data_IF_099010802140
#
_entry.id   IF_099010802140
#
_cell.length_a   1.000
_cell.length_b   1.000
_cell.length_c   1.000
_cell.angle_alpha   90.00
_cell.angle_beta   90.00
_cell.angle_gamma   90.00
#
_symmetry.space_group_name_H-M   'P 1'
#
loop_
_entity.id
_entity.type
_entity.pdbx_description
1 polymer ?
#
# COMPACT_ATOMS: atom_id res chain seq x y z
N UNK A 1 4.85 -16.21 61.28
CA UNK A 1 5.68 -16.66 60.79
C UNK A 1 4.32 -17.55 59.98
N UNK A 2 3.68 -17.32 58.87
CA UNK A 2 2.46 -18.01 58.50
C UNK A 2 2.93 -18.77 56.86
N UNK A 3 2.63 -19.85 57.57
CA UNK A 3 3.16 -21.51 56.83
C UNK A 3 1.66 -21.65 55.40
N UNK A 4 1.63 -21.27 54.03
CA UNK A 4 0.80 -21.23 53.33
C UNK A 4 1.16 -22.54 52.43
N UNK A 5 0.29 -23.69 52.64
CA UNK A 5 0.24 -24.48 52.41
C UNK A 5 -0.26 -24.79 51.08
N UNK A 6 0.31 -25.37 49.71
CA UNK A 6 -0.07 -24.90 48.19
C UNK A 6 -0.33 -26.25 47.97
N UNK A 7 -1.78 -26.11 48.05
CA UNK A 7 -2.57 -27.34 47.34
C UNK A 7 -2.54 -27.42 45.43
N UNK A 8 -1.86 -28.34 45.28
CA UNK A 8 -1.60 -28.32 43.78
C UNK A 8 -2.68 -29.30 43.79
N UNK A 9 -3.42 -28.31 42.44
CA UNK A 9 -4.60 -29.03 41.77
C UNK A 9 -4.15 -29.95 40.70
N UNK A 10 -4.17 -30.80 40.85
CA UNK A 10 -3.82 -31.74 39.20
C UNK A 10 -5.43 -31.21 38.48
N UNK A 11 -4.87 -30.84 37.46
CA UNK A 11 -6.03 -30.33 36.33
C UNK A 11 -6.16 -31.92 35.75
N UNK A 12 -6.87 -32.84 35.71
CA UNK A 12 -6.93 -33.83 34.84
C UNK A 12 -6.89 -33.17 33.69
N UNK A 13 -6.23 -33.43 32.99
CA UNK A 13 -6.33 -33.24 31.22
C UNK A 13 -6.94 -34.30 30.35
N UNK A 14 -8.31 -33.84 30.16
CA UNK A 14 -8.99 -34.30 29.16
C UNK A 14 -8.26 -34.95 27.95
N UNK A 15 -7.58 -36.05 28.22
CA UNK A 15 -7.29 -37.23 26.75
C UNK A 15 -8.65 -36.98 25.77
N UNK A 16 -8.83 -36.21 25.26
CA UNK A 16 -9.66 -36.10 24.34
C UNK A 16 -8.81 -37.40 23.29
N UNK A 17 -9.75 -38.82 23.30
CA UNK A 17 -9.56 -39.55 22.64
C UNK A 17 -10.21 -39.25 21.49
N UNK A 18 -10.04 -38.92 20.11
CA UNK A 18 -10.52 -38.54 18.89
C UNK A 18 -10.06 -40.06 18.24
N UNK A 19 -11.42 -40.69 18.88
CA UNK A 19 -11.56 -42.08 17.94
C UNK A 19 -11.94 -41.81 16.43
N UNK A 20 -10.97 -41.35 15.39
CA UNK A 20 -11.27 -41.13 14.43
C UNK A 20 -12.03 -42.99 13.54
N UNK A 21 -12.86 -42.23 13.09
CA UNK A 21 -13.35 -43.42 12.81
C UNK A 21 -12.52 -44.39 11.35
N UNK A 22 -11.97 -43.27 10.30
CA UNK A 22 -11.11 -43.34 8.89
C UNK A 22 -10.01 -42.67 9.26
N UNK A 23 -9.04 -42.78 8.37
CA UNK A 23 -7.99 -41.72 8.33
C UNK A 23 -7.33 -41.76 6.86
N UNK A 24 -6.98 -41.03 6.47
CA UNK A 24 -6.46 -40.98 5.21
C UNK A 24 -4.40 -40.36 4.63
N UNK A 25 -4.17 -41.66 3.71
CA UNK A 25 -3.01 -41.29 3.85
C UNK A 25 -2.73 -41.18 2.58
N UNK A 26 -1.47 -40.28 1.91
CA UNK A 26 -0.89 -39.32 2.97
C UNK A 26 -1.50 -37.63 3.34
N UNK A 27 -1.61 -37.63 4.30
CA UNK A 27 -2.26 -36.27 5.37
C UNK A 27 -1.90 -35.05 4.41
N UNK A 28 -2.48 -34.53 3.98
CA UNK A 28 -2.54 -32.77 3.06
C UNK A 28 -1.07 -32.56 2.37
N UNK A 29 -0.96 -33.29 1.36
CA UNK A 29 0.18 -33.74 0.73
C UNK A 29 0.32 -32.46 -0.38
N UNK A 30 1.59 -32.07 -0.22
CA UNK A 30 1.97 -30.68 -1.90
C UNK A 30 2.49 -32.11 -2.97
N UNK A 31 2.31 -31.24 -3.45
CA UNK A 31 2.03 -32.23 -5.23
C UNK A 31 2.86 -30.99 -6.21
N UNK A 32 3.73 -31.57 -6.89
CA UNK A 32 4.57 -30.34 -8.63
C UNK A 32 2.92 -30.78 -9.29
N UNK A 33 2.61 -29.75 -10.32
CA UNK A 33 1.78 -30.07 -11.02
C UNK A 33 2.20 -30.85 -12.23
N UNK A 34 1.43 -31.76 -12.24
CA UNK A 34 1.11 -33.21 -13.55
C UNK A 34 2.00 -34.11 -12.95
N UNK A 35 2.46 -34.30 -11.29
CA UNK A 35 2.82 -35.73 -10.57
C UNK A 35 1.05 -35.95 -10.42
N UNK A 36 0.77 -37.62 -9.90
CA UNK A 36 0.22 -38.13 -9.56
C UNK A 36 0.03 -38.64 -8.14
N UNK A 37 -0.97 -38.81 -7.30
CA UNK A 37 -1.68 -38.90 -6.00
C UNK A 37 -2.22 -40.56 -6.00
N UNK A 38 -1.91 -40.79 -4.67
CA UNK A 38 -2.58 -42.05 -4.68
C UNK A 38 -2.69 -42.20 -2.99
N UNK A 39 -4.12 -42.52 -2.98
CA UNK A 39 -4.14 -41.57 -1.68
C UNK A 39 -4.73 -43.08 -0.89
N UNK A 40 -4.67 -43.03 0.08
CA UNK A 40 -5.79 -44.25 0.93
C UNK A 40 -6.32 -44.33 2.14
N UNK A 41 -7.93 -44.61 1.90
CA UNK A 41 -8.49 -44.37 3.62
C UNK A 41 -8.66 -45.62 4.30
N UNK A 42 -8.05 -45.89 5.36
CA UNK A 42 -8.01 -46.89 5.97
C UNK A 42 -9.23 -47.09 7.38
N UNK A 43 -10.25 -47.57 7.28
CA UNK A 43 -11.60 -47.35 8.44
C UNK A 43 -11.09 -48.54 9.30
N UNK A 44 -11.26 -47.99 10.78
CA UNK A 44 -11.28 -49.03 11.93
C UNK A 44 -12.17 -50.23 12.19
N UNK A 45 -11.33 -51.38 12.10
CA UNK A 45 -12.44 -52.33 12.21
C UNK A 45 -13.41 -52.72 13.32
N UNK A 46 -13.23 -51.69 14.13
CA UNK A 46 -14.26 -52.32 15.15
C UNK A 46 -15.68 -51.09 14.58
N UNK A 47 -16.09 -51.13 13.74
CA UNK A 47 -16.97 -49.78 13.60
C UNK A 47 -17.46 -50.49 12.39
N UNK A 48 -17.28 -51.76 11.80
CA UNK A 48 -18.50 -53.21 11.04
C UNK A 48 -18.51 -52.05 9.77
N UNK A 49 -17.69 -50.92 9.22
CA UNK A 49 -17.69 -50.52 7.61
C UNK A 49 -16.28 -51.48 7.03
N UNK A 50 -17.26 -51.69 5.43
CA UNK A 50 -16.23 -52.51 4.81
C UNK A 50 -15.77 -51.55 3.41
N UNK A 51 -14.41 -51.38 3.04
CA UNK A 51 -13.83 -51.10 1.86
C UNK A 51 -14.57 -51.08 0.94
N UNK A 52 -15.13 -51.88 0.32
CA UNK A 52 -16.21 -51.88 -0.62
C UNK A 52 -17.57 -51.15 -0.55
N UNK A 53 -17.74 -50.65 0.22
CA UNK A 53 -18.80 -49.46 0.56
C UNK A 53 -18.59 -48.11 0.35
N UNK A 54 -17.40 -47.65 0.87
CA UNK A 54 -16.49 -46.63 0.43
C UNK A 54 -16.13 -46.11 -0.83
N UNK A 55 -16.53 -44.80 -0.98
CA UNK A 55 -16.25 -43.92 -2.16
C UNK A 55 -15.74 -42.43 -1.58
N UNK A 56 -15.02 -42.08 -2.97
CA UNK A 56 -14.08 -40.99 -2.64
C UNK A 56 -14.86 -39.51 -3.37
N UNK A 57 -14.87 -38.36 -2.95
CA UNK A 57 -15.07 -37.17 -3.34
C UNK A 57 -13.91 -36.85 -3.22
N UNK A 58 -13.51 -35.29 -4.86
CA UNK A 58 -12.45 -34.62 -4.94
C UNK A 58 -13.34 -33.50 -5.37
N UNK A 59 -13.60 -32.35 -4.48
CA UNK A 59 -14.23 -30.94 -4.56
C UNK A 59 -15.86 -31.00 -4.09
N UNK A 60 -15.98 -31.92 -3.20
CA UNK A 60 -17.26 -32.50 -3.27
C UNK A 60 -17.85 -33.36 -4.60
N UNK A 61 -17.44 -33.78 -6.00
CA UNK A 61 -17.41 -34.12 -6.79
C UNK A 61 -17.06 -35.73 -6.77
N UNK A 62 -18.28 -36.34 -6.57
CA UNK A 62 -17.75 -37.90 -6.64
C UNK A 62 -17.08 -38.73 -7.95
N UNK A 63 -15.92 -39.18 -7.43
CA UNK A 63 -14.73 -39.91 -8.22
C UNK A 63 -15.35 -41.22 -9.23
N UNK A 64 -14.59 -41.38 -10.15
CA UNK A 64 -15.51 -42.80 -10.69
C UNK A 64 -14.81 -43.71 -10.22
N UNK A 65 -15.30 -45.34 -10.32
CA UNK A 65 -15.31 -46.29 -9.48
C UNK A 65 -14.11 -46.75 -10.08
N UNK A 66 -13.60 -46.90 -11.54
CA UNK A 66 -12.49 -47.05 -12.11
C UNK A 66 -11.30 -46.82 -11.71
N UNK A 67 -10.80 -45.68 -10.64
CA UNK A 67 -9.86 -45.07 -10.15
C UNK A 67 -9.93 -45.64 -8.74
N UNK A 68 -10.38 -46.27 -7.88
CA UNK A 68 -10.37 -47.28 -6.73
C UNK A 68 -9.76 -48.41 -7.10
N UNK A 69 -9.19 -49.00 -5.83
CA UNK A 69 -8.17 -50.02 -5.87
C UNK A 69 -8.73 -50.45 -4.16
N UNK A 70 -9.21 -51.38 -3.89
CA UNK A 70 -9.79 -52.37 -2.80
C UNK A 70 -8.56 -53.04 -2.48
N UNK A 71 -7.55 -52.58 -0.96
CA UNK A 71 -6.03 -53.41 -0.68
C UNK A 71 -6.56 -54.32 0.44
N UNK A 72 -7.41 -54.03 1.19
CA UNK A 72 -8.19 -55.13 2.01
C UNK A 72 -9.50 -55.04 2.37
N UNK A 73 -9.96 -55.76 3.39
CA UNK A 73 -11.43 -55.31 3.94
C UNK A 73 -12.23 -53.98 4.55
N UNK A 74 -10.70 -53.05 4.34
CA UNK A 74 -10.57 -52.59 5.97
C UNK A 74 -10.16 -50.54 5.00
N UNK A 75 -9.24 -51.36 3.86
CA UNK A 75 -8.51 -50.08 3.05
C UNK A 75 -9.26 -49.96 1.70
N UNK A 76 -9.25 -48.82 1.29
CA UNK A 76 -9.11 -48.38 0.06
C UNK A 76 -8.80 -47.34 -0.65
N UNK A 77 -8.04 -47.78 -1.80
CA UNK A 77 -7.32 -46.35 -2.57
C UNK A 77 -7.68 -45.87 -3.69
N UNK A 78 -7.52 -44.52 -3.68
CA UNK A 78 -7.90 -44.02 -4.98
C UNK A 78 -6.43 -43.26 -5.43
N UNK A 79 -6.24 -43.76 -6.92
CA UNK A 79 -5.16 -42.90 -7.78
C UNK A 79 -5.57 -41.61 -8.61
N UNK A 80 -5.41 -40.49 -8.69
CA UNK A 80 -5.62 -39.22 -8.99
C UNK A 80 -4.52 -39.13 -10.27
N UNK A 81 -4.12 -39.46 -11.48
CA UNK A 81 -3.09 -38.90 -12.13
C UNK A 81 -3.31 -37.49 -12.58
N UNK A 82 -2.13 -36.88 -12.88
CA UNK A 82 -1.85 -36.05 -13.80
C UNK A 82 -2.54 -34.26 -13.09
N UNK A 83 -2.44 -34.26 -11.62
CA UNK A 83 -3.29 -33.39 -10.85
C UNK A 83 -2.57 -32.10 -11.64
N UNK A 84 -3.65 -30.94 -11.78
CA UNK A 84 -3.98 -29.55 -12.20
C UNK A 84 -3.47 -28.91 -10.49
N UNK A 85 -2.83 -27.76 -11.08
CA UNK A 85 -2.51 -26.57 -10.11
C UNK A 85 -3.91 -26.14 -9.73
N UNK A 86 -4.40 -26.18 -8.58
CA UNK A 86 -5.42 -25.77 -8.01
C UNK A 86 -5.46 -23.93 -7.38
N UNK A 87 -6.34 -23.37 -8.00
CA UNK A 87 -6.68 -21.91 -7.50
C UNK A 87 -7.43 -21.54 -6.00
N UNK A 88 -7.50 -22.91 -5.39
CA UNK A 88 -8.19 -22.93 -4.56
C UNK A 88 -7.14 -22.49 -3.33
N UNK A 89 -7.02 -21.84 -2.23
CA UNK A 89 -5.94 -21.04 -1.24
C UNK A 89 -5.83 -22.13 -0.22
N UNK A 90 -7.19 -22.96 0.27
CA UNK A 90 -6.95 -24.18 1.00
C UNK A 90 -6.73 -25.41 0.74
N UNK A 91 -6.19 -25.03 -0.40
CA UNK A 91 -6.31 -26.79 -0.89
C UNK A 91 -7.45 -27.36 -1.57
N UNK A 92 -7.56 -28.19 -2.10
CA UNK A 92 -8.64 -29.31 -2.92
C UNK A 92 -8.95 -30.27 -1.49
N UNK A 93 -10.16 -30.53 -1.60
CA UNK A 93 -10.70 -31.72 -0.86
C UNK A 93 -11.12 -32.95 -1.22
N UNK A 94 -10.32 -33.69 -0.85
CA UNK A 94 -9.98 -35.13 -1.12
C UNK A 94 -10.73 -35.71 0.03
N UNK A 95 -11.79 -36.52 -0.12
CA UNK A 95 -13.01 -36.93 0.81
C UNK A 95 -13.24 -38.46 1.03
N UNK A 96 -13.18 -39.54 1.67
CA UNK A 96 -13.69 -40.63 1.83
C UNK A 96 -14.71 -40.78 2.28
N UNK A 97 -15.99 -41.16 1.63
CA UNK A 97 -17.65 -41.08 2.72
C UNK A 97 -17.62 -42.65 2.63
N UNK A 98 -18.48 -43.01 3.56
CA UNK A 98 -19.78 -44.48 3.44
C UNK A 98 -20.47 -44.19 2.68
N UNK A 99 -21.40 -45.54 2.48
CA UNK A 99 -22.39 -46.00 1.73
C UNK A 99 -23.63 -45.09 2.47
N UNK A 100 -23.41 -44.36 3.04
CA UNK A 100 -24.90 -43.60 3.79
C UNK A 100 -24.20 -41.71 3.24
N UNK A 101 -23.41 -41.74 2.61
CA UNK A 101 -23.04 -40.31 2.41
C UNK A 101 -22.04 -39.63 3.49
N UNK A 102 -21.71 -40.29 4.36
CA UNK A 102 -21.44 -39.90 5.76
C UNK A 102 -19.65 -39.20 5.23
N UNK A 103 -19.17 -38.63 5.52
CA UNK A 103 -17.40 -38.23 6.05
C UNK A 103 -16.86 -39.22 7.12
N UNK A 104 -16.41 -39.83 6.54
CA UNK A 104 -14.96 -40.06 7.35
C UNK A 104 -13.42 -39.96 7.77
N UNK A 105 -13.10 -39.34 6.79
CA UNK A 105 -12.10 -38.87 6.76
C UNK A 105 -12.11 -37.60 5.46
N UNK A 106 -11.38 -36.95 5.88
CA UNK A 106 -10.93 -35.28 4.73
C UNK A 106 -9.34 -35.18 4.83
N UNK A 107 -8.44 -35.13 3.76
CA UNK A 107 -7.47 -34.26 3.32
C UNK A 107 -7.21 -33.00 2.18
N UNK A 108 -6.54 -32.38 2.51
CA UNK A 108 -6.49 -30.95 1.87
C UNK A 108 -5.05 -31.24 0.67
N UNK A 109 -5.46 -31.86 -0.68
CA UNK A 109 -4.22 -32.01 -1.58
C UNK A 109 -3.69 -30.14 -2.20
N UNK A 110 -2.61 -30.18 -2.07
CA UNK A 110 -2.35 -28.76 -2.52
C UNK A 110 -1.16 -29.18 -3.65
N UNK A 111 -1.29 -28.55 -4.81
CA UNK A 111 -0.74 -28.48 -6.14
C UNK A 111 -0.15 -27.49 -6.94
N UNK A 112 1.06 -27.37 -7.29
CA UNK A 112 1.35 -26.47 -7.54
C UNK A 112 3.17 -26.45 -7.91
N UNK A 113 3.95 -24.98 -7.73
CA UNK A 113 5.20 -25.09 -7.88
C UNK A 113 6.12 -24.82 -6.79
N UNK A 114 7.49 -25.43 -6.69
CA UNK A 114 8.26 -24.75 -5.71
C UNK A 114 8.50 -23.36 -6.33
N UNK A 115 8.60 -22.26 -5.14
CA UNK A 115 8.93 -21.34 -5.07
C UNK A 115 10.30 -20.80 -6.36
N UNK A 116 9.92 -19.90 -7.24
CA UNK A 116 11.13 -19.28 -7.70
C UNK A 116 11.96 -18.11 -7.23
N UNK A 117 13.55 -17.80 -8.02
CA UNK A 117 13.91 -17.03 -7.08
C UNK A 117 13.21 -15.42 -7.31
N UNK A 118 13.41 -14.88 -5.71
CA UNK A 118 12.46 -13.48 -5.88
C UNK A 118 13.51 -12.69 -6.75
N UNK A 119 13.08 -11.67 -7.25
CA UNK A 119 13.79 -10.81 -8.18
C UNK A 119 13.52 -9.58 -7.86
N UNK A 120 14.24 -8.06 -8.25
CA UNK A 120 14.35 -6.87 -8.50
C UNK A 120 13.99 -6.48 -6.69
N UNK A 121 14.74 -6.71 -5.86
CA UNK A 121 14.65 -6.54 -4.55
C UNK A 121 15.29 -5.02 -4.52
N UNK A 122 14.61 -3.89 -3.96
CA UNK A 122 15.52 -2.80 -3.67
C UNK A 122 14.66 -1.95 -2.37
N UNK A 123 15.49 -1.19 -1.91
CA UNK A 123 15.11 -0.80 -1.06
C UNK A 123 15.83 0.84 -0.54
N UNK A 124 15.17 1.54 0.22
CA UNK A 124 15.15 3.04 0.57
C UNK A 124 14.73 3.46 2.09
N UNK A 125 15.53 4.34 2.16
CA UNK A 125 15.31 4.68 3.48
C UNK A 125 14.67 6.16 3.71
N UNK A 126 13.67 6.36 4.63
CA UNK A 126 13.12 7.75 4.76
C UNK A 126 13.77 8.30 5.93
N UNK A 127 14.42 9.39 5.38
CA UNK A 127 15.16 10.65 6.59
C UNK A 127 15.97 9.45 7.52
N UNK A 128 16.95 8.13 6.86
CA UNK A 128 17.77 7.84 7.49
C UNK A 128 17.36 6.97 9.14
N UNK A 129 15.80 7.26 8.44
CA UNK A 129 15.12 6.18 10.24
C UNK A 129 14.57 4.94 10.42
N UNK A 130 14.35 4.54 9.02
CA UNK A 130 13.66 3.78 8.40
C UNK A 130 14.00 2.64 7.21
N UNK A 131 13.98 1.53 6.84
CA UNK A 131 14.33 0.68 5.61
C UNK A 131 12.87 0.10 5.36
N UNK A 132 12.92 0.39 3.92
CA UNK A 132 11.71 -0.32 3.42
C UNK A 132 12.19 -0.88 2.26
N UNK A 133 11.66 -2.40 1.97
CA UNK A 133 12.51 -2.94 0.39
C UNK A 133 11.09 -3.72 -0.10
N UNK A 134 11.03 -3.54 -1.16
CA UNK A 134 10.53 -4.11 -2.29
C UNK A 134 10.97 -5.20 -2.98
N UNK A 135 10.06 -6.12 -3.10
CA UNK A 135 10.57 -7.62 -4.48
C UNK A 135 9.95 -7.73 -5.35
N UNK A 136 10.14 -8.79 -6.56
CA UNK A 136 8.72 -9.50 -7.39
C UNK A 136 8.92 -10.37 -6.96
N UNK A 137 8.32 -11.78 -6.69
CA UNK A 137 8.01 -12.98 -7.22
C UNK A 137 9.02 -13.09 -8.24
N UNK A 138 9.36 -14.84 -8.28
CA UNK A 138 10.19 -15.20 -9.50
C UNK A 138 9.02 -15.63 -10.64
N UNK A 139 9.68 -15.83 -11.65
CA UNK A 139 8.92 -16.34 -13.12
C UNK A 139 7.68 -15.78 -13.20
N UNK A 140 6.55 -16.09 -13.29
CA UNK A 140 5.33 -15.78 -13.60
C UNK A 140 4.67 -15.61 -12.05
N UNK A 141 5.24 -15.80 -10.96
CA UNK A 141 4.55 -15.28 -9.76
C UNK A 141 3.67 -16.36 -8.46
N UNK A 142 2.97 -16.87 -9.89
CA UNK A 142 1.81 -17.98 -9.16
C UNK A 142 2.28 -19.45 -8.94
N UNK A 143 2.63 -20.06 -7.76
CA UNK A 143 2.92 -21.10 -7.35
C UNK A 143 1.77 -22.28 -7.03
N UNK A 144 0.56 -21.37 -7.69
CA UNK A 144 -0.62 -22.30 -6.95
C UNK A 144 -0.47 -22.97 -5.45
N UNK A 145 0.55 -22.66 -4.26
CA UNK A 145 0.26 -23.09 -3.32
C UNK A 145 0.80 -21.88 -1.90
N UNK A 146 0.32 -21.42 -1.17
CA UNK A 146 0.80 -20.65 -0.34
C UNK A 146 2.41 -20.52 -0.10
N UNK A 147 2.63 -19.21 -0.34
CA UNK A 147 4.03 -19.24 -0.47
C UNK A 147 4.78 -17.85 0.67
N UNK A 148 5.59 -18.48 1.49
CA UNK A 148 5.62 -16.78 2.50
C UNK A 148 7.01 -16.30 1.78
N UNK A 149 7.02 -15.19 2.22
CA UNK A 149 8.20 -14.71 1.43
C UNK A 149 8.83 -13.67 3.03
N UNK A 150 10.04 -14.05 2.94
CA UNK A 150 10.64 -13.63 4.32
C UNK A 150 11.89 -12.76 4.16
N UNK A 151 11.97 -11.68 4.21
CA UNK A 151 13.10 -10.92 4.28
C UNK A 151 13.71 -10.64 5.50
N UNK A 152 15.32 -11.45 4.71
CA UNK A 152 16.13 -11.27 6.10
C UNK A 152 17.20 -10.57 5.59
N UNK A 153 17.86 -9.75 7.11
CA UNK A 153 18.98 -9.01 6.90
C UNK A 153 19.98 -9.24 8.09
N UNK A 154 21.36 -8.86 8.02
CA UNK A 154 22.32 -8.55 8.50
C UNK A 154 23.30 -7.46 8.63
N UNK A 155 23.82 -7.01 9.46
CA UNK A 155 24.91 -6.05 9.59
C UNK A 155 26.69 -6.94 8.67
N UNK A 156 26.88 -6.39 7.40
CA UNK A 156 27.67 -7.58 7.01
C UNK A 156 29.22 -8.11 7.48
N UNK A 157 29.56 -7.51 8.31
CA UNK A 157 31.17 -7.82 9.41
C UNK A 157 30.66 -8.23 10.77
N UNK A 158 29.50 -7.91 11.38
CA UNK A 158 28.89 -8.23 12.30
C UNK A 158 27.59 -8.13 12.78
N UNK A 159 27.32 -9.50 13.53
CA UNK A 159 25.89 -9.21 13.83
C UNK A 159 24.81 -10.57 13.34
N UNK A 160 23.94 -10.69 13.85
CA UNK A 160 22.98 -11.99 13.53
C UNK A 160 22.33 -11.94 12.05
N UNK A 161 21.51 -12.79 11.82
CA UNK A 161 20.66 -12.81 10.71
C UNK A 161 19.23 -12.44 11.85
N UNK A 162 18.27 -11.44 11.31
CA UNK A 162 17.05 -10.91 11.36
C UNK A 162 16.21 -10.97 10.63
N UNK A 163 14.98 -11.40 10.77
CA UNK A 163 13.80 -11.86 10.06
C UNK A 163 13.13 -10.08 10.21
N UNK A 164 12.35 -9.59 8.65
CA UNK A 164 11.18 -8.63 9.30
C UNK A 164 10.35 -9.13 9.39
N UNK A 165 9.77 -8.42 10.30
CA UNK A 165 8.12 -8.85 11.15
C UNK A 165 7.08 -8.13 10.61
N UNK A 166 6.96 -6.74 10.10
CA UNK A 166 6.59 -5.42 9.72
C UNK A 166 6.31 -5.86 8.46
N UNK A 167 5.35 -6.44 7.21
CA UNK A 167 4.89 -6.22 6.29
C UNK A 167 4.25 -5.75 6.15
N UNK A 168 4.12 -4.91 5.03
CA UNK A 168 3.39 -3.64 4.98
C UNK A 168 1.63 -4.25 4.53
N UNK A 169 0.26 -4.15 4.98
CA UNK A 169 -0.43 -5.11 4.77
C UNK A 169 -1.30 -4.70 4.08
N UNK A 170 -0.93 -3.31 3.42
CA UNK A 170 -1.54 -3.29 1.84
C UNK A 170 -0.49 -3.54 0.53
N UNK A 171 0.82 -3.86 0.96
CA UNK A 171 1.54 -3.87 -0.41
C UNK A 171 2.46 -5.18 -0.38
N UNK A 172 1.61 -6.01 -1.31
CA UNK A 172 2.31 -7.43 -1.19
C UNK A 172 4.07 -7.29 -1.53
N UNK A 173 4.53 -8.39 -1.40
CA UNK A 173 6.07 -8.07 -1.21
C UNK A 173 7.12 -7.16 -0.72
N UNK A 174 6.77 -6.29 0.15
CA UNK A 174 7.09 -5.06 0.83
C UNK A 174 7.54 -5.60 2.19
N UNK A 175 8.50 -4.90 2.71
CA UNK A 175 8.75 -5.18 4.06
C UNK A 175 9.73 -4.07 4.52
N UNK A 176 8.85 -3.60 5.76
CA UNK A 176 9.47 -2.18 6.75
C UNK A 176 9.82 -2.46 7.70
N UNK A 177 11.51 -1.83 8.19
CA UNK A 177 11.93 -2.04 9.22
C UNK A 177 12.00 -0.32 9.73
N UNK A 178 11.30 -0.53 11.32
CA UNK A 178 11.20 0.77 11.84
C UNK A 178 11.87 1.93 12.20
N UNK A 179 13.67 0.64 12.57
CA UNK A 179 14.20 1.58 13.68
C UNK A 179 15.04 0.68 13.66
N UNK A 180 16.66 1.20 14.99
CA UNK A 180 17.23 0.08 15.39
C UNK A 180 18.65 -0.27 13.84
N UNK A 181 18.64 0.64 13.20
CA UNK A 181 19.52 0.59 11.81
C UNK A 181 20.98 1.29 12.26
N UNK A 182 21.39 0.88 11.94
CA UNK A 182 23.34 1.23 11.96
C UNK A 182 24.02 2.08 10.46
N UNK A 183 24.18 2.98 10.34
CA UNK A 183 24.50 3.82 9.08
C UNK A 183 25.97 3.51 9.62
N UNK A 184 26.81 3.75 8.20
CA UNK A 184 28.12 3.86 8.07
C UNK A 184 28.69 2.39 7.95
N UNK A 185 27.75 1.34 8.56
CA UNK A 185 27.97 -0.19 8.21
C UNK A 185 27.26 -0.79 7.18
N UNK A 186 27.78 -1.31 5.63
CA UNK A 186 26.79 -2.00 5.40
C UNK A 186 25.93 -3.29 5.76
N UNK A 187 25.01 -3.18 5.81
CA UNK A 187 23.81 -4.71 5.54
C UNK A 187 24.65 -5.50 4.37
N UNK A 188 23.55 -6.33 4.50
CA UNK A 188 23.41 -7.85 3.86
C UNK A 188 22.10 -8.17 3.56
N UNK A 189 21.37 -8.11 2.64
CA UNK A 189 20.10 -8.21 2.15
C UNK A 189 19.51 -8.97 1.57
N UNK A 190 18.60 -10.26 1.33
CA UNK A 190 18.03 -11.02 0.68
C UNK A 190 16.63 -11.49 1.47
N UNK A 191 15.91 -11.96 0.31
CA UNK A 191 14.15 -12.61 0.44
C UNK A 191 14.29 -14.34 0.38
N UNK A 192 13.67 -14.61 0.61
CA UNK A 192 13.72 -15.94 1.08
C UNK A 192 12.27 -16.68 0.91
N UNK A 193 12.02 -16.94 -0.50
CA UNK A 193 10.67 -17.49 -0.67
C UNK A 193 10.63 -19.19 -0.31
N UNK A 194 9.37 -19.62 0.62
CA UNK A 194 9.24 -20.81 0.80
C UNK A 194 7.63 -21.29 0.90
N UNK A 195 7.37 -22.49 -0.03
CA UNK A 195 6.80 -23.67 0.16
C UNK A 195 6.68 -24.97 0.43
N UNK A 196 5.48 -25.77 0.55
CA UNK A 196 5.70 -27.18 1.52
C UNK A 196 6.53 -27.90 -0.07
N UNK A 197 6.56 -27.22 -1.14
CA UNK A 197 7.37 -28.03 -2.22
C UNK A 197 9.07 -27.64 -2.52
N UNK A 198 9.45 -26.91 -1.72
CA UNK A 198 10.78 -26.03 -1.59
C UNK A 198 10.85 -24.71 -1.29
N UNK A 199 12.20 -24.28 -1.44
CA UNK A 199 12.55 -22.84 -0.88
C UNK A 199 13.37 -22.25 -1.97
N UNK A 200 13.53 -20.81 -2.39
CA UNK A 200 13.96 -20.24 -2.95
C UNK A 200 14.98 -18.64 -2.85
N UNK A 201 15.97 -18.47 -2.71
CA UNK A 201 16.48 -17.12 -2.31
C UNK A 201 16.88 -16.60 -3.17
N UNK A 202 16.58 -15.17 -3.30
CA UNK A 202 16.98 -13.68 -3.84
C UNK A 202 18.49 -13.83 -3.69
N UNK A 203 19.25 -12.85 -4.89
CA UNK A 203 20.05 -12.32 -5.00
C UNK A 203 20.35 -11.49 -3.62
N UNK A 204 21.44 -11.36 -2.88
CA UNK A 204 22.03 -10.96 -1.77
C UNK A 204 22.22 -9.21 -2.16
N UNK A 205 21.78 -8.37 -1.46
CA UNK A 205 22.34 -6.91 -2.43
C UNK A 205 23.03 -6.42 -0.98
N UNK A 206 23.72 -5.47 -0.91
CA UNK A 206 25.02 -4.83 -0.09
C UNK A 206 24.41 -3.41 -0.46
N UNK A 207 24.25 -2.92 1.12
CA UNK A 207 23.67 -1.42 0.79
C UNK A 207 24.22 -0.74 2.52
N UNK A 208 24.68 0.54 2.57
CA UNK A 208 24.62 1.51 3.75
C UNK A 208 22.83 1.89 3.60
N UNK A 209 22.74 2.31 4.91
CA UNK A 209 21.34 3.16 5.06
C UNK A 209 21.75 4.47 4.02
N UNK A 210 22.76 5.04 4.14
CA UNK A 210 23.04 6.07 3.53
C UNK A 210 22.93 6.22 2.07
N UNK A 211 22.85 5.52 1.53
CA UNK A 211 23.15 4.94 -0.30
C UNK A 211 21.85 5.05 -0.97
N UNK A 212 20.69 4.89 0.25
CA UNK A 212 19.39 4.90 -0.31
C UNK A 212 18.69 5.56 0.11
N UNK A 213 18.92 6.59 0.71
CA UNK A 213 18.01 7.54 1.36
C UNK A 213 16.98 8.66 0.38
N UNK A 214 16.04 8.90 0.96
CA UNK A 214 14.80 9.64 0.61
C UNK A 214 14.95 10.48 2.06
N UNK A 215 13.60 11.17 1.69
CA UNK A 215 13.71 12.73 2.36
C UNK A 215 12.19 12.74 2.46
N UNK A 216 11.61 13.35 3.50
CA UNK A 216 10.11 13.79 2.92
C UNK A 216 9.88 15.25 1.93
N UNK A 217 8.81 15.36 1.00
CA UNK A 217 9.50 16.48 -0.10
C UNK A 217 9.54 17.88 1.24
N UNK A 218 9.86 18.84 0.29
CA UNK A 218 9.83 20.03 0.80
C UNK A 218 8.34 21.07 0.96
N UNK A 219 8.84 21.17 2.35
CA UNK A 219 7.39 21.84 2.99
C UNK A 219 7.39 23.50 2.79
N UNK A 220 5.74 24.12 3.43
CA UNK A 220 6.09 25.49 3.17
C UNK A 220 6.33 25.99 1.68
N UNK A 221 5.91 25.43 0.83
CA UNK A 221 5.88 25.89 -0.41
C UNK A 221 5.09 26.80 -0.73
N UNK A 222 5.62 28.44 -1.06
CA UNK A 222 5.14 29.53 -1.31
C UNK A 222 5.13 30.25 -2.62
N UNK A 223 4.36 30.96 -3.19
CA UNK A 223 4.49 31.36 -4.41
C UNK A 223 3.39 32.66 -4.35
N UNK A 224 4.77 33.61 -4.62
CA UNK A 224 4.39 35.26 -4.49
C UNK A 224 4.84 36.01 -6.04
N UNK A 225 3.90 37.31 -6.18
CA UNK A 225 4.95 37.79 -7.34
C UNK A 225 5.98 38.70 -7.21
N UNK A 226 6.84 39.20 -8.26
CA UNK A 226 7.64 40.13 -7.65
C UNK A 226 7.27 41.32 -8.08
N UNK A 227 6.94 42.20 -7.19
CA UNK A 227 6.54 43.33 -8.09
C UNK A 227 5.34 43.36 -8.70
N UNK A 228 5.29 44.42 -9.82
CA UNK A 228 4.54 44.50 -10.57
C UNK A 228 4.70 43.56 -11.98
N UNK A 229 6.33 42.73 -12.04
CA UNK A 229 6.70 42.22 -13.10
C UNK A 229 6.11 40.70 -13.46
N UNK A 230 5.22 41.20 -14.60
CA UNK A 230 4.15 39.94 -15.21
C UNK A 230 4.28 39.22 -15.74
N UNK A 231 6.06 38.87 -16.12
CA UNK A 231 6.42 37.46 -16.36
C UNK A 231 7.27 36.61 -15.71
N UNK A 232 7.23 37.00 -13.83
CA UNK A 232 7.70 36.24 -12.94
C UNK A 232 7.10 36.29 -11.38
N UNK A 233 7.44 34.89 -11.04
CA UNK A 233 7.05 34.70 -9.92
C UNK A 233 8.47 34.18 -9.19
N UNK A 234 8.36 34.49 -7.61
CA UNK A 234 9.47 33.86 -6.81
C UNK A 234 8.87 32.49 -6.19
N UNK A 235 9.30 31.59 -5.63
CA UNK A 235 8.68 30.33 -5.54
C UNK A 235 9.79 30.03 -3.92
N UNK A 236 9.64 29.76 -3.21
CA UNK A 236 10.04 29.25 -1.70
C UNK A 236 9.86 28.47 -0.99
N UNK A 237 10.82 27.73 -0.24
CA UNK A 237 10.17 26.41 0.25
C UNK A 237 11.04 26.24 1.96
N UNK A 238 10.71 25.36 2.45
CA UNK A 238 11.46 24.63 3.93
C UNK A 238 11.78 23.51 3.60
N UNK A 239 13.44 23.56 3.92
CA UNK A 239 14.33 22.29 3.85
C UNK A 239 13.90 21.02 4.85
N UNK A 240 13.86 20.29 4.41
CA UNK A 240 13.01 18.99 5.20
C UNK A 240 14.05 18.92 6.76
N UNK A 241 13.60 18.53 7.68
CA UNK A 241 14.09 18.90 9.12
C UNK A 241 15.51 17.50 8.90
N UNK A 242 15.27 16.64 8.44
CA UNK A 242 16.35 15.37 7.25
C UNK A 242 17.64 16.04 6.93
N UNK A 243 17.61 17.22 6.05
CA UNK A 243 18.58 17.50 5.58
C UNK A 243 19.33 18.92 5.81
N UNK A 244 18.94 18.94 7.25
CA UNK A 244 19.51 20.63 7.95
C UNK A 244 20.57 19.44 8.32
N UNK A 245 20.72 18.45 9.00
CA UNK A 245 22.06 17.75 9.53
C UNK A 245 22.66 17.92 8.67
N UNK A 246 24.29 17.63 9.13
CA UNK A 246 25.48 18.18 8.45
C UNK A 246 25.87 17.09 7.22
N UNK A 247 25.06 15.86 7.65
CA UNK A 247 25.66 14.83 6.75
C UNK A 247 25.03 15.28 5.38
N UNK A 248 24.26 15.91 5.14
CA UNK A 248 23.63 16.13 3.91
C UNK A 248 23.65 17.48 3.41
N UNK A 249 23.97 17.52 1.74
CA UNK A 249 23.57 18.28 1.14
C UNK A 249 22.46 17.86 0.08
N UNK A 250 21.26 18.89 -0.13
CA UNK A 250 20.34 18.72 -1.02
C UNK A 250 20.37 19.84 -2.36
N UNK A 251 20.07 19.12 -3.56
CA UNK A 251 19.19 19.72 -4.74
C UNK A 251 17.78 19.93 -4.39
N UNK A 252 17.37 20.74 -4.95
CA UNK A 252 15.70 21.13 -5.49
C UNK A 252 15.48 20.95 -7.29
N UNK A 253 14.21 20.35 -7.45
CA UNK A 253 14.04 20.49 -8.77
C UNK A 253 12.45 21.13 -8.15
N UNK A 254 12.12 22.03 -9.48
CA UNK A 254 10.91 22.80 -9.44
C UNK A 254 10.21 22.31 -10.84
N UNK A 255 8.91 21.50 -10.25
CA UNK A 255 7.58 21.99 -11.87
C UNK A 255 6.66 22.90 -11.73
N UNK A 256 6.42 23.28 -12.88
CA UNK A 256 5.28 24.59 -12.75
C UNK A 256 4.60 24.10 -14.64
N UNK A 257 3.26 24.61 -13.98
CA UNK A 257 2.01 24.14 -15.21
C UNK A 257 0.97 25.32 -15.12
N UNK A 258 0.17 25.60 -16.06
CA UNK A 258 -0.52 26.12 -16.49
C UNK A 258 -1.98 25.39 -15.71
N UNK A 259 -2.70 25.97 -15.48
CA UNK A 259 -3.79 25.42 -14.51
C UNK A 259 -4.94 24.39 -16.06
N UNK A 260 -4.94 25.08 -17.17
CA UNK A 260 -5.18 24.47 -18.10
C UNK A 260 -4.33 23.39 -18.85
N UNK A 261 -3.54 23.33 -18.16
CA UNK A 261 -2.21 22.27 -19.06
C UNK A 261 -2.17 21.10 -18.48
N UNK A 262 -2.25 19.91 -19.02
CA UNK A 262 -1.37 18.62 -17.98
C UNK A 262 0.18 18.72 -18.09
N UNK A 263 0.64 19.66 -18.87
CA UNK A 263 1.84 19.23 -19.21
C UNK A 263 3.22 20.47 -18.40
N UNK A 264 3.86 19.36 -17.70
CA UNK A 264 4.72 19.94 -16.62
C UNK A 264 6.10 20.72 -17.30
N UNK A 265 6.68 21.79 -17.17
CA UNK A 265 7.81 22.47 -17.49
C UNK A 265 8.68 22.13 -16.08
N UNK A 266 9.89 21.98 -16.43
CA UNK A 266 10.98 21.31 -15.18
C UNK A 266 11.82 22.60 -15.34
N UNK A 267 12.44 22.84 -13.93
CA UNK A 267 13.50 23.78 -13.62
C UNK A 267 14.45 22.48 -12.86
N UNK A 268 15.37 21.94 -13.72
CA UNK A 268 16.48 20.99 -13.47
C UNK A 268 17.17 20.74 -12.14
N UNK A 269 18.06 21.85 -11.86
CA UNK A 269 18.92 22.20 -10.40
C UNK A 269 18.59 23.80 -9.87
N UNK A 270 18.14 23.72 -8.73
CA UNK A 270 18.37 24.90 -8.15
C UNK A 270 19.33 24.92 -7.30
N UNK A 271 20.34 23.87 -6.64
CA UNK A 271 21.41 23.77 -5.74
C UNK A 271 20.58 23.16 -4.72
N UNK A 272 21.40 24.11 -3.67
CA UNK A 272 20.62 23.97 -1.96
C UNK A 272 20.15 25.77 -1.83
N UNK A 273 19.26 25.56 -2.59
CA UNK A 273 18.52 27.85 -2.21
C UNK A 273 17.57 26.54 -1.98
N UNK A 274 16.70 27.64 -0.92
CA UNK A 274 15.16 27.77 -0.79
C UNK A 274 14.27 28.50 -1.25
N UNK A 275 15.06 29.18 -2.46
CA UNK A 275 14.28 29.90 -2.94
C UNK A 275 14.73 29.98 -4.09
N UNK A 276 13.88 30.22 -5.75
CA UNK A 276 13.74 30.21 -6.95
C UNK A 276 12.77 31.52 -7.47
N UNK A 277 12.92 32.29 -8.84
CA UNK A 277 12.63 32.89 -9.49
C UNK A 277 12.15 32.38 -10.99
N UNK A 278 11.27 32.05 -11.04
CA UNK A 278 10.98 31.69 -12.63
C UNK A 278 10.18 32.57 -13.38
N UNK A 279 10.90 32.89 -14.54
CA UNK A 279 10.73 33.98 -15.70
C UNK A 279 10.09 33.73 -16.62
N UNK A 280 9.98 34.35 -17.95
CA UNK A 280 9.21 34.06 -19.06
C UNK A 280 7.97 33.43 -18.99
N UNK A 281 7.02 33.76 -17.96
CA UNK A 281 5.42 33.47 -17.77
C UNK A 281 4.61 34.41 -18.82
N UNK A 282 3.63 33.75 -18.65
CA UNK A 282 2.56 34.68 -19.46
C UNK A 282 1.81 35.83 -18.41
N UNK A 283 1.19 36.71 -18.62
CA UNK A 283 0.94 37.81 -18.21
C UNK A 283 -0.66 37.50 -17.89
N UNK A 284 -0.89 37.59 -16.52
CA UNK A 284 -2.31 37.83 -16.09
C UNK A 284 -2.90 36.06 -15.57
N UNK A 285 -1.99 35.11 -15.60
CA UNK A 285 -2.02 34.03 -15.80
C UNK A 285 -1.74 32.71 -14.74
N UNK A 286 -2.25 31.93 -14.31
CA UNK A 286 -2.59 31.01 -12.97
C UNK A 286 -1.69 29.70 -13.31
N UNK A 287 -0.64 29.91 -12.50
CA UNK A 287 0.53 28.31 -12.51
C UNK A 287 0.24 27.91 -11.11
N UNK A 288 0.36 26.40 -11.44
CA UNK A 288 0.43 25.15 -10.44
C UNK A 288 2.47 25.28 -10.15
N UNK A 289 2.57 25.37 -9.41
CA UNK A 289 3.88 25.15 -8.93
C UNK A 289 4.16 23.82 -7.95
N UNK A 290 4.88 23.35 -7.88
CA UNK A 290 5.84 21.66 -7.26
C UNK A 290 7.12 21.79 -6.67
N UNK A 291 7.71 21.55 -5.76
CA UNK A 291 9.01 21.52 -5.56
C UNK A 291 9.02 20.07 -5.22
N UNK A 292 10.24 19.40 -5.28
CA UNK A 292 11.14 18.33 -4.84
C UNK A 292 12.67 18.25 -4.61
N UNK A 293 13.06 17.17 -3.41
CA UNK A 293 13.92 17.49 -2.75
C UNK A 293 15.46 16.26 -3.37
N UNK A 294 16.43 16.17 -3.43
CA UNK A 294 17.59 14.93 -3.59
C UNK A 294 18.42 15.23 -2.47
N UNK A 295 18.78 14.45 -1.71
CA UNK A 295 20.43 14.68 -0.86
C UNK A 295 21.12 13.79 -1.65
N UNK A 296 21.90 14.91 -2.57
CA UNK A 296 23.37 14.16 -3.42
C UNK A 296 24.36 14.26 -2.96
N UNK A 297 24.27 15.01 -0.95
CA UNK A 297 25.81 14.98 -0.63
C UNK A 297 25.59 14.03 0.17
N UNK A 298 25.60 13.13 0.41
CA UNK A 298 25.57 12.35 1.94
C UNK A 298 27.09 12.17 2.31
N UNK A 299 27.22 12.54 3.59
CA UNK A 299 28.73 11.86 4.08
C UNK A 299 28.89 10.75 4.30
N UNK A 300 30.10 9.92 3.94
CA UNK A 300 29.87 8.41 3.86
C UNK A 300 29.29 7.49 2.72
N UNK A 301 28.62 8.05 1.76
CA UNK A 301 27.91 7.91 0.59
C UNK A 301 28.62 8.10 -0.88
N UNK A 302 29.01 7.43 -1.42
CA UNK A 302 29.11 7.60 -3.25
C UNK A 302 28.11 7.91 -4.02
N UNK A 303 26.81 7.38 -3.49
CA UNK A 303 25.68 7.65 -4.41
C UNK A 303 24.86 8.64 -3.80
N UNK A 304 24.23 9.53 -4.99
CA UNK A 304 23.38 10.15 -4.52
C UNK A 304 21.91 9.86 -4.75
N UNK A 305 21.07 10.60 -3.48
CA UNK A 305 19.85 9.95 -3.15
C UNK A 305 18.69 9.68 -4.18
N UNK A 306 17.78 9.27 -3.23
CA UNK A 306 16.25 9.24 -4.25
C UNK A 306 15.81 10.63 -4.43
N UNK A 307 15.53 11.14 -5.16
CA UNK A 307 14.20 12.04 -5.40
C UNK A 307 12.58 11.72 -4.05
N UNK A 308 12.76 13.11 -3.76
CA UNK A 308 11.44 13.04 -2.91
C UNK A 308 10.16 12.93 -3.73
N UNK A 309 9.24 12.64 -3.33
CA UNK A 309 7.83 12.96 -3.79
C UNK A 309 7.48 14.34 -4.29
N UNK A 310 6.81 15.16 -4.93
CA UNK A 310 6.12 15.97 -5.17
C UNK A 310 5.79 16.94 -4.14
N UNK A 311 6.23 18.49 -3.67
CA UNK A 311 5.35 18.94 -2.41
C UNK A 311 4.26 18.80 -2.98
N UNK A 312 3.08 19.31 -2.10
CA UNK A 312 1.75 19.90 -2.52
C UNK A 312 1.69 21.17 -3.33
N UNK A 313 0.74 20.92 -4.75
CA UNK A 313 0.74 22.08 -5.30
C UNK A 313 0.32 23.34 -5.31
N UNK A 314 1.26 24.15 -4.88
CA UNK A 314 0.80 25.88 -5.09
C UNK A 314 0.73 26.99 -5.93
N UNK A 315 -0.43 27.22 -5.90
CA UNK A 315 -0.77 28.24 -7.05
C UNK A 315 -0.47 30.10 -6.97
N UNK A 316 -0.54 30.47 -7.81
CA UNK A 316 -0.15 32.02 -8.07
C UNK A 316 -0.58 32.43 -9.34
N UNK A 317 -0.82 33.70 -9.75
CA UNK A 317 -0.86 34.19 -10.65
C UNK A 317 0.12 35.51 -11.42
N UNK A 318 0.42 35.74 -12.41
CA UNK A 318 1.05 37.06 -12.75
C UNK A 318 0.30 38.02 -12.71
N UNK A 319 1.17 39.32 -12.34
CA UNK A 319 0.31 40.29 -12.81
C UNK A 319 -0.18 40.39 -14.04
N UNK A 320 -1.62 41.28 -14.11
CA UNK A 320 -1.99 41.65 -15.62
C UNK A 320 -0.88 42.68 -16.30
N UNK A 321 -0.76 42.69 -17.81
CA UNK A 321 -0.44 43.55 -18.45
C UNK A 321 -1.31 44.99 -18.09
N UNK A 322 -0.96 45.69 -17.76
CA UNK A 322 -1.82 47.05 -18.05
C UNK A 322 -0.70 47.78 -19.47
N UNK A 323 -0.83 47.66 -20.01
CA UNK A 323 -0.36 48.89 -21.09
C UNK A 323 -1.60 49.87 -21.11
N UNK A 324 -1.24 50.88 -20.42
CA UNK A 324 -1.78 51.92 -20.13
C UNK A 324 -2.28 53.16 -21.53
N UNK A 325 -3.23 52.19 -22.03
CA UNK A 325 -4.04 52.79 -22.83
C UNK A 325 -4.23 54.13 -22.19
N UNK A 326 -3.79 55.43 -21.87
CA UNK A 326 -4.62 56.78 -21.72
C UNK A 326 -6.05 56.82 -22.41
N UNK A 327 -7.05 56.24 -21.78
CA UNK A 327 -8.36 56.21 -22.46
C UNK A 327 -9.11 56.69 -21.34
N UNK A 328 -9.48 57.98 -20.98
CA UNK A 328 -10.26 58.52 -19.83
C UNK A 328 -11.22 57.71 -19.82
N UNK A 329 -11.84 57.34 -18.40
CA UNK A 329 -13.00 57.13 -17.95
C UNK A 329 -12.83 56.84 -16.61
N UNK A 330 -13.18 57.89 -15.70
CA UNK A 330 -13.43 57.26 -14.41
C UNK A 330 -14.76 56.68 -14.65
N UNK A 331 -14.73 55.59 -13.63
CA UNK A 331 -15.47 54.86 -13.31
C UNK A 331 -15.46 53.73 -12.75
N UNK A 332 -15.81 53.35 -11.27
CA UNK A 332 -16.13 51.98 -10.63
C UNK A 332 -15.13 51.26 -9.40
N UNK A 333 -14.48 52.08 -8.83
CA UNK A 333 -13.55 51.34 -7.41
C UNK A 333 -15.08 51.14 -7.08
N UNK A 334 -15.98 51.74 -6.78
CA UNK A 334 -17.03 52.08 -5.14
C UNK A 334 -17.46 50.51 -6.13
N UNK A 335 -18.04 49.58 -7.28
CA UNK A 335 -18.91 48.83 -7.45
C UNK A 335 -18.25 47.03 -6.70
N UNK A 336 -17.24 46.77 -7.13
CA UNK A 336 -16.65 45.69 -6.55
C UNK A 336 -16.57 45.53 -5.01
N UNK A 337 -15.86 46.23 -4.47
CA UNK A 337 -15.31 46.66 -2.90
C UNK A 337 -17.19 46.60 -1.94
N UNK A 338 -18.25 47.20 -2.73
CA UNK A 338 -19.51 47.10 -2.04
C UNK A 338 -20.22 45.51 -2.87
N UNK A 339 -19.98 44.97 -3.45
CA UNK A 339 -20.55 43.70 -4.14
C UNK A 339 -20.15 42.69 -3.19
N UNK A 340 -18.47 42.83 -2.82
CA UNK A 340 -18.07 41.47 -1.84
C UNK A 340 -18.17 41.81 -0.35
N UNK A 341 -18.19 43.71 0.01
CA UNK A 341 -18.51 43.65 1.45
C UNK A 341 -19.97 42.78 1.62
N UNK A 342 -20.97 43.05 0.57
CA UNK A 342 -22.19 42.58 0.60
C UNK A 342 -22.44 40.87 0.74
N UNK A 343 -21.80 40.80 0.27
CA UNK A 343 -21.80 39.38 0.24
C UNK A 343 -20.89 38.65 0.96
N UNK A 344 -20.48 39.07 1.94
CA UNK A 344 -19.87 38.45 3.18
C UNK A 344 -20.31 39.14 4.36
N UNK A 345 -21.60 39.98 4.01
CA UNK A 345 -22.26 40.18 5.18
C UNK A 345 -23.21 39.25 5.22
N UNK A 346 -23.55 38.92 3.54
CA UNK A 346 -24.28 38.25 3.33
C UNK A 346 -24.31 36.55 4.03
N UNK A 347 -23.23 35.82 3.78
CA UNK A 347 -22.28 35.14 4.48
C UNK A 347 -22.48 34.56 5.62
N UNK A 348 -21.93 35.44 6.52
CA UNK A 348 -21.82 35.61 8.02
C UNK A 348 -23.12 35.82 8.41
N UNK A 349 -24.29 36.50 8.44
CA UNK A 349 -25.58 36.12 8.27
C UNK A 349 -25.81 34.91 8.62
N UNK A 350 -25.83 34.40 6.99
CA UNK A 350 -26.44 32.89 6.81
C UNK A 350 -25.60 31.68 8.22
N UNK A 351 -24.27 31.81 8.14
CA UNK A 351 -24.05 31.00 8.93
C UNK A 351 -24.11 31.39 10.67
N UNK A 352 -24.34 32.76 10.92
CA UNK A 352 -25.28 32.82 12.40
C UNK A 352 -26.69 32.05 12.57
N UNK A 353 -26.92 31.86 11.58
CA UNK A 353 -28.22 30.64 11.87
C UNK A 353 -28.01 29.59 11.08
N UNK A 354 -26.82 28.70 10.87
CA UNK A 354 -26.85 27.29 10.26
C UNK A 354 -25.79 26.73 10.84
N UNK A 355 -24.94 27.60 11.35
CA UNK A 355 -23.64 27.07 11.62
C UNK A 355 -23.83 27.35 13.30
N UNK A 356 -24.44 26.72 14.49
CA UNK A 356 -24.50 26.35 16.10
C UNK A 356 -22.78 25.47 16.57
N UNK A 357 -22.37 26.53 16.70
CA UNK A 357 -21.28 26.04 17.78
C UNK A 357 -19.74 26.35 17.05
N UNK A 358 -18.85 26.31 17.97
CA UNK A 358 -17.39 26.84 16.91
C UNK A 358 -16.62 26.15 16.34
N UNK A 359 -16.73 25.98 15.00
CA UNK A 359 -16.30 24.89 14.16
C UNK A 359 -15.75 25.76 12.80
N UNK A 360 -14.53 25.66 12.43
CA UNK A 360 -13.39 26.57 11.79
C UNK A 360 -14.28 26.86 10.62
N UNK A 361 -13.89 27.80 9.73
CA UNK A 361 -14.25 28.44 8.67
C UNK A 361 -13.50 27.13 7.67
N UNK A 362 -14.44 26.77 6.91
CA UNK A 362 -13.87 25.58 5.75
C UNK A 362 -14.26 25.80 4.74
N UNK A 363 -13.52 26.05 3.33
CA UNK A 363 -14.49 25.95 2.09
C UNK A 363 -15.95 25.43 1.92
N UNK A 364 -15.92 24.08 2.44
CA UNK A 364 -16.95 23.45 2.04
C UNK A 364 -18.32 24.40 2.88
N UNK A 365 -18.06 25.14 3.93
CA UNK A 365 -19.50 25.96 4.13
C UNK A 365 -19.55 27.02 3.33
N UNK A 366 -18.75 27.50 2.37
CA UNK A 366 -18.53 28.66 1.64
C UNK A 366 -19.68 27.82 0.30
N UNK A 367 -19.72 26.70 -0.16
CA UNK A 367 -20.05 26.29 -1.08
C UNK A 367 -21.38 26.34 -0.80
N UNK A 368 -21.55 25.34 0.44
CA UNK A 368 -22.78 25.10 1.07
C UNK A 368 -23.96 26.43 1.13
N UNK A 369 -23.38 27.61 1.42
CA UNK A 369 -23.91 28.89 0.92
C UNK A 369 -24.60 29.60 -0.05
N UNK A 370 -23.38 28.73 -1.04
CA UNK A 370 -23.26 29.46 -2.75
C UNK A 370 -24.62 28.77 -3.19
N UNK A 371 -24.50 27.68 -3.04
CA UNK A 371 -25.72 26.58 -3.33
C UNK A 371 -27.44 26.99 -2.72
N UNK A 372 -27.23 27.61 -1.52
CA UNK A 372 -28.28 27.77 -0.88
C UNK A 372 -29.06 29.52 -1.78
N UNK A 373 -27.73 30.48 -1.82
CA UNK A 373 -28.50 31.36 -2.87
C UNK A 373 -28.82 31.41 -3.92
N UNK A 374 -28.34 30.41 -4.29
CA UNK A 374 -28.68 30.01 -6.03
C UNK A 374 -30.05 29.03 -6.07
N UNK A 375 -30.58 28.60 -4.97
CA UNK A 375 -32.16 27.95 -4.85
C UNK A 375 -32.94 29.17 -4.07
N UNK A 376 -32.62 30.00 -3.93
CA UNK A 376 -33.46 31.04 -3.39
C UNK A 376 -33.75 31.99 -4.25
N UNK A 377 -32.45 32.35 -5.07
CA UNK A 377 -32.90 33.51 -6.26
C UNK A 377 -33.99 32.59 -7.16
N UNK A 378 -33.61 31.12 -7.31
CA UNK A 378 -35.34 30.48 -8.15
C UNK A 378 -36.17 30.61 -7.39
N UNK A 379 -36.79 29.85 -6.15
CA UNK A 379 -37.79 30.11 -5.66
C UNK A 379 -38.56 31.49 -5.71
N UNK A 380 -37.83 32.77 -5.38
CA UNK A 380 -37.82 34.34 -5.68
C UNK A 380 -38.52 34.86 -6.98
N UNK A 381 -37.98 33.98 -8.11
CA UNK A 381 -37.92 34.39 -9.48
C UNK A 381 -39.32 33.29 -9.81
N UNK A 382 -39.52 32.34 -9.15
CA UNK A 382 -41.09 31.64 -9.59
C UNK A 382 -42.39 32.27 -8.60
N UNK A 383 -41.86 32.79 -7.65
CA UNK A 383 -43.32 33.51 -6.95
C UNK A 383 -43.60 35.00 -7.80
N UNK A 384 -42.01 35.95 -8.96
CA UNK A 384 -42.93 36.60 -9.27
C UNK A 384 -43.18 36.69 -10.75
N UNK A 385 -43.39 35.22 -11.21
CA UNK A 385 -44.03 34.68 -12.38
C UNK A 385 -45.41 34.37 -12.51
N UNK A 386 -45.76 34.01 -10.91
CA UNK A 386 -47.20 33.65 -10.54
C UNK A 386 -48.13 34.91 -10.66
N UNK A 387 -47.81 36.23 -10.58
CA UNK A 387 -48.59 37.19 -10.82
C UNK A 387 -49.20 37.79 -11.56
N UNK A 388 -48.60 37.49 -13.25
CA UNK A 388 -49.32 37.94 -14.35
C UNK A 388 -49.88 36.83 -15.02
N UNK A 389 -50.71 36.39 -14.39
CA UNK A 389 -51.69 35.54 -15.30
C UNK A 389 -53.25 35.41 -14.66
#
# INVERSE_FOLDING_TARGET
MICLLFLFHCAAGVLSSSTQVATIYPQDPALSIGSSLTATCSVNPDHGVHAGSLYWTLNGKRLPSSTYSILSPTVISVTLPRLSGSRQRSGDNLVCHNSGGHVLAGSCIYVGMPPEKPVNLTCWSRNTKDLTCRWAPGGQGETFIKTKYTLKYKLRWYGREKECEDYSAGDPYTCYIPRDLALFTPYEIWVEASNQLGTATSDVIYLDILDVVTTDPPTDVTVSRVGDLEDQLTVRWGTPPALKDFLFQAKYQIRYRLEESSDWKVVHDVGNQTSCRLAGLQPGTVYFVQVRCNPVGILGSRKAGIWSDWSHPTAASTPHSERLLTGSCDSKVGQQNSTLRRDLKQFFGWLRKHAYGCSGMSIKLYDQWRVWLQKSHKTRNQVLQGDKS
#
